data_IF_910675141627
#
_entry.id   IF_910675141627
#
_cell.length_a   1.000
_cell.length_b   1.000
_cell.length_c   1.000
_cell.angle_alpha   90.00
_cell.angle_beta   90.00
_cell.angle_gamma   90.00
#
_symmetry.space_group_name_H-M   'P 1'
#
loop_
_entity.id
_entity.type
_entity.pdbx_description
1 polymer ?
#
# COMPACT_ATOMS: atom_id res chain seq x y z
N UNK A 1 30.20 -13.12 32.06
CA UNK A 1 29.48 -12.81 31.14
C UNK A 1 30.00 -13.81 29.83
N UNK A 2 28.48 -14.72 29.30
CA UNK A 2 28.31 -15.72 28.26
C UNK A 2 28.92 -15.00 27.07
N UNK A 3 29.60 -14.97 25.96
CA UNK A 3 29.38 -13.99 25.02
C UNK A 3 28.24 -14.78 24.01
N UNK A 4 27.31 -13.81 23.39
CA UNK A 4 26.08 -14.24 22.73
C UNK A 4 26.06 -14.18 21.30
N UNK A 5 27.16 -15.24 20.49
CA UNK A 5 27.10 -14.86 19.08
C UNK A 5 26.07 -15.88 18.19
N UNK A 6 25.19 -14.61 18.51
CA UNK A 6 24.35 -14.95 17.45
C UNK A 6 23.90 -14.45 15.93
N UNK A 7 25.34 -14.46 15.30
CA UNK A 7 25.58 -14.20 13.60
C UNK A 7 25.19 -15.88 13.31
N UNK A 8 24.04 -16.30 13.68
CA UNK A 8 23.28 -17.55 12.81
C UNK A 8 23.19 -16.43 11.41
N UNK A 9 23.86 -17.56 10.32
CA UNK A 9 23.44 -17.13 8.87
C UNK A 9 22.78 -17.31 8.54
N UNK A 10 21.63 -17.78 8.61
CA UNK A 10 19.73 -17.76 8.36
C UNK A 10 19.69 -16.16 8.67
N UNK A 11 20.16 -15.47 9.45
CA UNK A 11 19.49 -13.66 9.84
C UNK A 11 20.28 -13.09 8.94
N UNK A 12 21.81 -13.23 8.79
CA UNK A 12 22.42 -12.56 7.83
C UNK A 12 22.16 -12.86 6.08
N UNK A 13 21.37 -14.22 5.79
CA UNK A 13 21.20 -14.63 4.69
C UNK A 13 19.54 -14.23 4.09
N UNK A 14 18.90 -13.80 5.72
CA UNK A 14 17.37 -13.49 5.47
C UNK A 14 17.45 -11.88 5.24
N UNK A 15 18.31 -10.74 5.93
CA UNK A 15 18.97 -9.61 5.62
C UNK A 15 19.23 -9.51 4.43
N UNK A 16 20.46 -10.10 3.48
CA UNK A 16 20.61 -9.77 2.56
C UNK A 16 19.60 -9.76 1.78
N UNK A 17 18.55 -10.79 2.00
CA UNK A 17 17.73 -11.18 0.88
C UNK A 17 16.69 -9.93 0.37
N UNK A 18 16.72 -9.38 2.24
CA UNK A 18 15.18 -8.37 2.30
C UNK A 18 16.11 -7.03 1.64
N UNK A 19 16.83 -6.63 2.35
CA UNK A 19 17.87 -5.29 0.93
C UNK A 19 18.03 -5.69 0.06
N UNK A 20 18.49 -6.69 -0.35
CA UNK A 20 18.03 -7.10 -2.09
C UNK A 20 16.93 -6.72 -2.73
N UNK A 21 16.06 -7.32 -1.98
CA UNK A 21 14.75 -7.07 -2.43
C UNK A 21 14.42 -5.43 -2.39
N UNK A 22 14.56 -4.75 -1.61
CA UNK A 22 14.28 -3.55 -1.37
C UNK A 22 15.05 -2.89 -2.17
N UNK A 23 16.37 -3.08 -2.50
CA UNK A 23 16.93 -2.43 -3.68
C UNK A 23 16.23 -2.35 -5.15
N UNK A 24 16.03 -3.67 -5.49
CA UNK A 24 15.43 -4.00 -6.52
C UNK A 24 13.90 -3.17 -6.32
N UNK A 25 13.37 -3.06 -5.85
CA UNK A 25 12.09 -2.75 -5.97
C UNK A 25 12.47 -1.01 -5.87
N UNK A 26 13.09 -0.53 -5.54
CA UNK A 26 13.76 0.57 -5.28
C UNK A 26 14.45 1.18 -6.56
N UNK A 27 14.77 0.59 -7.39
CA UNK A 27 15.54 0.67 -8.64
C UNK A 27 14.69 0.64 -9.49
N UNK A 28 13.73 -0.42 -9.73
CA UNK A 28 12.75 -0.67 -10.57
C UNK A 28 11.66 0.41 -10.38
N UNK A 29 11.16 1.01 -9.50
CA UNK A 29 10.26 2.45 -9.29
C UNK A 29 11.23 3.52 -10.29
N UNK A 30 12.63 3.85 -9.72
CA UNK A 30 13.06 4.75 -10.65
C UNK A 30 12.98 4.81 -11.99
N UNK A 31 13.37 3.36 -12.74
CA UNK A 31 13.17 3.38 -13.86
C UNK A 31 11.81 3.63 -14.40
N UNK A 32 10.91 2.98 -13.52
CA UNK A 32 9.43 3.74 -13.88
C UNK A 32 9.29 4.89 -14.06
N UNK A 33 9.41 5.79 -13.28
CA UNK A 33 9.83 7.19 -12.56
C UNK A 33 10.43 7.91 -14.33
N UNK A 34 11.39 7.46 -14.55
CA UNK A 34 12.51 7.83 -15.47
C UNK A 34 11.33 7.72 -16.84
N UNK A 35 11.12 6.56 -17.07
CA UNK A 35 10.64 6.12 -18.26
C UNK A 35 9.22 7.18 -18.71
N UNK A 36 7.98 7.47 -17.48
CA UNK A 36 7.05 8.00 -17.12
C UNK A 36 7.39 9.74 -17.26
N UNK A 37 8.75 10.20 -17.62
CA UNK A 37 9.35 11.47 -17.56
C UNK A 37 9.03 11.99 -16.14
N UNK A 38 9.08 11.72 -15.05
CA UNK A 38 8.82 12.35 -13.92
C UNK A 38 10.01 12.20 -13.06
N UNK A 39 11.08 12.18 -13.58
CA UNK A 39 12.99 12.43 -13.00
C UNK A 39 12.94 11.61 -12.30
N UNK A 40 13.98 11.46 -11.27
CA UNK A 40 14.96 11.02 -10.75
C UNK A 40 14.56 10.93 -9.27
N UNK A 41 13.69 11.48 -8.70
CA UNK A 41 12.56 11.52 -7.23
C UNK A 41 11.97 10.37 -6.94
N UNK A 42 12.34 9.43 -6.76
CA UNK A 42 11.11 8.50 -6.30
C UNK A 42 10.89 8.16 -5.14
N UNK A 43 11.33 8.62 -3.80
CA UNK A 43 11.07 9.10 -2.68
C UNK A 43 9.27 10.59 -2.72
N UNK A 44 9.48 11.42 -3.58
CA UNK A 44 8.56 12.22 -3.51
C UNK A 44 7.12 11.90 -4.19
N UNK A 45 7.61 10.72 -5.36
CA UNK A 45 6.38 9.74 -5.73
C UNK A 45 5.54 8.93 -4.66
N UNK A 46 6.57 8.33 -3.98
CA UNK A 46 6.08 8.00 -2.81
C UNK A 46 5.23 8.63 -1.79
N UNK A 47 6.11 9.27 -1.55
CA UNK A 47 5.48 10.71 -0.64
C UNK A 47 3.97 10.82 -0.88
N UNK A 48 3.92 11.28 -2.47
CA UNK A 48 2.73 11.92 -2.93
C UNK A 48 1.60 10.68 -2.49
N UNK A 49 2.14 9.72 -3.03
CA UNK A 49 1.06 8.10 -2.75
C UNK A 49 0.46 7.72 -1.57
N UNK A 50 1.65 7.82 -0.41
CA UNK A 50 1.30 7.97 0.98
C UNK A 50 0.23 8.84 1.11
N UNK A 51 0.16 9.81 0.39
CA UNK A 51 -1.36 10.68 1.13
C UNK A 51 -2.68 10.01 0.57
N UNK A 52 -2.35 9.36 -0.56
CA UNK A 52 -3.64 8.33 -0.89
C UNK A 52 -4.35 7.67 -0.14
N UNK A 53 -5.01 7.56 0.88
CA UNK A 53 -5.39 6.40 2.04
C UNK A 53 -6.88 5.78 1.55
N UNK A 54 -6.41 4.52 1.63
CA UNK A 54 -7.85 3.96 1.73
C UNK A 54 -8.54 3.86 3.43
N UNK A 55 -9.90 4.15 2.64
CA UNK A 55 -10.56 4.28 4.35
C UNK A 55 -11.87 3.23 4.09
N UNK A 56 -12.51 2.86 5.34
CA UNK A 56 -13.45 1.88 5.40
C UNK A 56 -14.59 2.67 6.15
N UNK A 57 -15.53 2.46 5.42
CA UNK A 57 -16.86 3.38 5.51
C UNK A 57 -18.09 2.32 6.13
N UNK A 58 -18.21 2.43 7.08
CA UNK A 58 -19.51 1.83 7.56
C UNK A 58 -20.61 2.85 7.94
N UNK A 59 -21.83 2.08 6.98
CA UNK A 59 -22.84 2.62 6.81
C UNK A 59 -24.09 2.14 7.86
N UNK A 60 -25.03 2.92 8.84
CA UNK A 60 -25.59 1.94 9.59
C UNK A 60 -26.98 2.07 8.30
N UNK A 61 -27.42 0.87 8.25
CA UNK A 61 -28.99 1.28 7.09
C UNK A 61 -30.26 0.82 8.02
N UNK A 62 -30.88 1.27 8.12
CA UNK A 62 -32.26 1.44 9.20
C UNK A 62 -33.46 0.07 8.45
N UNK A 63 -33.08 -0.97 7.73
CA UNK A 63 -33.48 -1.68 7.32
C UNK A 63 -32.51 -3.21 7.11
N UNK A 64 -31.62 -3.08 7.02
CA UNK A 64 -30.41 -4.43 6.43
C UNK A 64 -29.51 -3.96 6.98
N UNK A 65 -28.72 -4.57 8.73
CA UNK A 65 -27.30 -4.27 8.65
C UNK A 65 -26.40 -3.56 8.35
N UNK A 66 -25.32 -3.52 8.93
CA UNK A 66 -24.05 -2.29 8.78
C UNK A 66 -23.70 -2.76 7.33
N UNK A 67 -23.34 -1.87 6.24
CA UNK A 67 -22.22 -2.01 5.11
C UNK A 67 -21.50 -1.18 4.90
N UNK A 68 -20.08 -2.17 4.60
CA UNK A 68 -19.15 -1.84 4.80
C UNK A 68 -18.19 -1.35 3.50
N UNK A 69 -17.42 -0.14 3.59
CA UNK A 69 -17.18 0.10 1.99
C UNK A 69 -15.79 0.64 2.12
N UNK A 70 -14.90 0.10 1.63
CA UNK A 70 -13.68 0.28 1.38
C UNK A 70 -13.29 1.77 0.36
N UNK A 71 -13.88 3.19 0.51
CA UNK A 71 -13.46 4.12 -0.22
C UNK A 71 -12.27 4.38 -0.11
N UNK A 72 -11.28 4.63 -1.37
CA UNK A 72 -9.94 5.57 -2.10
C UNK A 72 -10.56 6.98 -1.77
N UNK A 73 -9.69 7.93 -1.31
CA UNK A 73 -9.15 8.90 -1.13
C UNK A 73 -9.12 9.79 -2.65
N UNK A 74 -9.91 10.48 -3.03
CA UNK A 74 -9.71 11.16 -4.17
C UNK A 74 -8.58 12.33 -4.86
N UNK A 75 -7.48 12.00 -5.60
CA UNK A 75 -6.51 12.15 -5.41
C UNK A 75 -6.32 13.71 -6.15
N UNK A 76 -5.34 14.71 -5.26
CA UNK A 76 -5.48 15.86 -5.87
C UNK A 76 -4.75 16.25 -7.41
N UNK A 77 -5.17 17.36 -7.78
CA UNK A 77 -5.34 17.63 -9.53
C UNK A 77 -3.19 17.08 -9.71
N UNK A 78 -2.37 17.36 -9.10
CA UNK A 78 -1.00 17.23 -8.83
C UNK A 78 -0.92 15.71 -8.64
N UNK A 79 -1.19 14.87 -7.55
CA UNK A 79 -1.69 13.54 -7.70
C UNK A 79 -2.06 12.52 -9.01
N UNK A 80 -3.16 13.41 -9.46
CA UNK A 80 -4.01 12.65 -10.50
C UNK A 80 -3.07 12.97 -12.16
N UNK A 81 -2.01 13.91 -12.17
CA UNK A 81 -1.04 14.15 -12.88
C UNK A 81 -0.03 13.23 -12.85
N UNK A 82 0.58 12.63 -11.57
CA UNK A 82 1.19 11.86 -11.17
C UNK A 82 0.80 10.09 -11.70
N UNK A 83 -0.61 10.07 -10.75
CA UNK A 83 -0.96 8.55 -11.95
C UNK A 83 -1.10 8.48 -13.49
N UNK A 84 -1.94 9.51 -14.20
CA UNK A 84 -2.01 9.84 -15.33
C UNK A 84 -0.27 9.13 -16.41
N UNK A 85 0.77 9.91 -15.59
CA UNK A 85 1.87 9.79 -16.39
C UNK A 85 2.35 8.32 -15.93
N UNK A 86 2.25 7.88 -14.71
CA UNK A 86 2.18 6.31 -14.50
C UNK A 86 1.63 5.54 -15.02
N UNK A 87 0.29 5.65 -15.73
CA UNK A 87 -0.34 4.68 -16.16
C UNK A 87 -1.20 4.29 -15.21
N UNK A 88 -1.26 4.30 -14.29
CA UNK A 88 -2.35 4.05 -12.93
C UNK A 88 -3.70 5.05 -13.15
N UNK A 89 -4.23 3.77 -13.07
CA UNK A 89 -5.92 3.83 -12.70
C UNK A 89 -6.22 3.37 -11.45
N UNK A 90 -6.92 4.33 -10.51
CA UNK A 90 -7.28 4.20 -8.68
C UNK A 90 -8.62 3.82 -9.04
N UNK A 91 -8.72 2.70 -8.24
CA UNK A 91 -10.25 2.81 -8.14
C UNK A 91 -11.15 3.44 -7.49
N UNK A 92 -11.96 3.57 -7.53
CA UNK A 92 -13.06 4.87 -6.11
C UNK A 92 -13.65 3.84 -5.26
N UNK A 93 -13.43 2.13 -5.57
CA UNK A 93 -13.88 1.91 -4.59
C UNK A 93 -13.33 0.31 -4.66
N UNK A 94 -12.66 -0.25 -3.74
CA UNK A 94 -12.02 -1.68 -3.48
C UNK A 94 -13.18 -2.59 -2.87
N UNK A 95 -13.28 -3.73 -3.29
CA UNK A 95 -14.07 -5.00 -2.52
C UNK A 95 -13.28 -4.97 -1.72
N UNK A 96 -14.13 -4.97 -0.63
CA UNK A 96 -13.80 -5.50 0.51
C UNK A 96 -14.27 -7.23 0.77
N UNK A 97 -12.95 -7.72 1.01
CA UNK A 97 -13.20 -9.36 1.24
C UNK A 97 -13.72 -9.36 2.43
N UNK A 98 -15.25 -9.61 2.38
CA UNK A 98 -15.74 -10.16 3.75
C UNK A 98 -15.25 -11.49 4.49
N UNK A 99 -13.43 -10.67 5.49
CA UNK A 99 -13.47 -11.38 6.16
C UNK A 99 -14.37 -11.30 7.35
N UNK A 100 -14.81 -12.51 7.17
CA UNK A 100 -16.25 -12.47 8.11
C UNK A 100 -16.01 -12.47 9.47
N UNK A 101 -16.11 -11.14 10.37
CA UNK A 101 -16.37 -11.36 11.88
C UNK A 101 -17.85 -11.82 11.81
N UNK A 102 -17.52 -12.50 13.19
CA UNK A 102 -19.17 -13.46 13.07
C UNK A 102 -20.22 -12.58 13.31
N UNK A 103 -21.26 -13.06 12.49
CA UNK A 103 -22.71 -12.96 12.73
C UNK A 103 -22.40 -13.78 13.93
N UNK A 104 -22.67 -12.47 14.84
CA UNK A 104 -22.97 -12.99 17.09
C UNK A 104 -24.50 -12.99 16.34
N UNK A 105 -24.92 -13.96 16.21
CA UNK A 105 -26.79 -14.10 16.46
C UNK A 105 -27.07 -13.68 17.78
N UNK A 106 -28.43 -13.43 17.59
CA UNK A 106 -29.43 -12.92 18.73
C UNK A 106 -29.28 -13.88 19.69
N UNK A 107 -30.25 -13.01 20.98
CA UNK A 107 -30.70 -13.20 21.87
C UNK A 107 -31.55 -11.76 22.58
#
# INVERSE_FOLDING_TARGET
MRPIWHQRADRVQAHILVCFLAFVLWKSLEMWQQRSGLGNSPRTVLEEFARIQSHDVILPTTMHGEIRLRCVTQPDPAQAALLDRLGLVLPKRMRTDDIELPLAVSA
#
